data_IF_265681868048
#
_entry.id   IF_265681868048
#
_cell.length_a   1.000
_cell.length_b   1.000
_cell.length_c   1.000
_cell.angle_alpha   90.00
_cell.angle_beta   90.00
_cell.angle_gamma   90.00
#
_symmetry.space_group_name_H-M   'P 1'
#
loop_
_entity.id
_entity.type
_entity.pdbx_description
1 polymer ?
#
# COMPACT_ATOMS: atom_id res chain seq x y z
N UNK A 1 -36.53 18.45 27.40
CA UNK A 1 -34.63 18.76 26.77
C UNK A 1 -35.24 18.04 25.70
N UNK A 2 -34.31 18.79 24.68
CA UNK A 2 -34.60 18.57 23.02
C UNK A 2 -32.95 18.16 22.89
N UNK A 3 -32.77 16.89 22.44
CA UNK A 3 -31.02 16.70 22.29
C UNK A 3 -30.94 17.68 20.54
N UNK A 4 -30.08 18.78 21.14
CA UNK A 4 -30.14 19.79 19.70
C UNK A 4 -29.30 18.55 18.77
N UNK A 5 -30.00 18.43 17.42
CA UNK A 5 -29.87 18.33 15.84
C UNK A 5 -28.30 18.08 15.87
N UNK A 6 -27.76 16.88 15.95
CA UNK A 6 -26.25 16.60 15.48
C UNK A 6 -26.64 18.08 14.10
N UNK A 7 -24.93 18.15 14.62
CA UNK A 7 -25.21 19.79 13.38
C UNK A 7 -24.83 19.15 12.33
N UNK A 8 -25.52 19.77 11.22
CA UNK A 8 -25.42 19.73 9.81
C UNK A 8 -23.81 18.65 8.54
N UNK A 9 -23.19 18.10 9.28
CA UNK A 9 -22.08 17.47 8.82
C UNK A 9 -22.65 16.33 7.91
N UNK A 10 -23.96 15.92 7.99
CA UNK A 10 -24.18 14.90 7.44
C UNK A 10 -24.39 15.56 6.07
N UNK A 11 -24.49 17.12 5.44
CA UNK A 11 -25.01 17.38 4.48
C UNK A 11 -24.18 17.97 3.39
N UNK A 12 -22.58 17.51 3.91
CA UNK A 12 -21.65 17.80 3.17
C UNK A 12 -21.76 16.49 1.79
N UNK A 13 -22.30 16.54 1.05
CA UNK A 13 -21.92 15.40 -0.58
C UNK A 13 -20.67 15.97 -0.44
N UNK A 14 -19.63 15.45 0.62
CA UNK A 14 -18.24 15.32 0.31
C UNK A 14 -18.17 14.01 -0.45
N UNK A 15 -17.94 14.52 -2.10
CA UNK A 15 -17.37 13.38 -2.82
C UNK A 15 -16.10 11.92 -1.86
N UNK A 16 -15.97 10.78 -2.78
CA UNK A 16 -14.99 10.17 -1.98
C UNK A 16 -13.56 10.53 -2.10
N UNK A 17 -12.84 10.71 -1.17
CA UNK A 17 -11.18 10.78 -0.72
C UNK A 17 -10.50 9.78 -1.97
N UNK A 18 -9.57 10.83 -2.23
CA UNK A 18 -8.42 9.85 -3.37
C UNK A 18 -7.57 9.84 -2.41
N UNK A 19 -6.67 8.85 -2.17
CA UNK A 19 -5.28 8.80 -1.56
C UNK A 19 -4.27 8.23 -2.41
N UNK A 20 -3.31 8.57 -2.71
CA UNK A 20 -2.13 8.48 -3.42
C UNK A 20 -0.77 8.16 -2.26
N UNK A 21 -0.45 7.16 -2.40
CA UNK A 21 1.06 6.55 -0.94
C UNK A 21 1.92 5.25 -1.89
N UNK A 22 2.84 5.40 -1.21
CA UNK A 22 3.54 3.85 -1.39
C UNK A 22 4.08 3.98 0.12
N UNK A 23 4.03 2.56 0.04
CA UNK A 23 4.14 1.57 1.48
C UNK A 23 5.65 0.92 1.18
N UNK A 24 6.42 1.39 1.56
CA UNK A 24 7.58 0.28 1.32
C UNK A 24 7.59 -0.98 2.43
N UNK A 25 8.62 -1.91 2.29
CA UNK A 25 8.56 -2.72 2.74
C UNK A 25 7.23 -3.91 2.68
N UNK A 26 6.43 -3.54 2.26
CA UNK A 26 5.23 -4.10 2.37
C UNK A 26 5.09 -4.33 0.98
N UNK A 27 3.75 -5.94 0.67
CA UNK A 27 2.88 -6.47 0.29
C UNK A 27 1.85 -6.64 0.41
N UNK A 28 0.96 -5.52 -0.21
CA UNK A 28 -0.51 -5.83 -0.21
C UNK A 28 -1.01 -6.73 -0.25
N UNK A 29 -0.38 -7.65 -0.98
CA UNK A 29 -1.43 -8.53 -1.73
C UNK A 29 -0.72 -10.16 -0.71
N UNK A 30 -0.14 -9.89 0.26
CA UNK A 30 0.76 -10.83 1.16
C UNK A 30 1.51 -11.84 0.34
N UNK A 31 2.40 -11.41 -0.86
CA UNK A 31 3.16 -12.12 -1.71
C UNK A 31 4.44 -12.00 -1.48
N UNK A 32 5.11 -13.25 -1.17
CA UNK A 32 6.41 -13.64 -0.10
C UNK A 32 7.05 -14.26 -0.91
N UNK A 33 8.75 -13.71 -1.83
CA UNK A 33 9.35 -14.27 -2.27
C UNK A 33 10.36 -15.16 -1.52
N UNK A 34 10.51 -16.29 -1.44
CA UNK A 34 10.53 -17.64 -0.66
C UNK A 34 12.13 -17.84 -1.22
N UNK A 35 12.06 -17.96 -2.26
CA UNK A 35 13.67 -18.31 -3.09
C UNK A 35 14.12 -17.57 -4.13
N UNK A 36 15.19 -17.29 -4.38
CA UNK A 36 15.68 -16.67 -5.30
C UNK A 36 17.08 -17.00 -5.97
N UNK A 37 17.04 -17.96 -6.85
CA UNK A 37 18.09 -18.40 -7.73
C UNK A 37 19.14 -17.87 -8.55
N UNK A 38 20.04 -17.25 -7.99
CA UNK A 38 21.15 -16.87 -9.11
C UNK A 38 22.26 -17.51 -9.87
N UNK A 39 22.03 -18.05 -10.98
CA UNK A 39 23.80 -18.68 -11.63
C UNK A 39 24.64 -18.19 -11.97
N UNK A 40 25.23 -18.15 -11.31
CA UNK A 40 27.04 -16.94 -11.24
C UNK A 40 28.06 -18.05 -12.32
N UNK A 41 28.38 -17.85 -12.96
CA UNK A 41 29.90 -18.26 -13.45
C UNK A 41 30.69 -19.18 -12.45
N UNK A 42 30.96 -19.99 -12.89
CA UNK A 42 31.97 -20.69 -12.08
C UNK A 42 33.37 -20.05 -12.11
N UNK A 43 33.17 -20.19 -10.51
CA UNK A 43 34.98 -18.60 -10.22
C UNK A 43 33.93 -17.34 -9.78
N UNK A 44 32.92 -17.00 -9.88
CA UNK A 44 32.31 -15.97 -9.71
C UNK A 44 31.96 -15.33 -8.69
N UNK A 45 32.15 -14.49 -7.84
CA UNK A 45 31.89 -13.99 -6.87
C UNK A 45 30.02 -13.98 -6.99
N UNK A 46 29.91 -14.29 -5.29
CA UNK A 46 27.87 -14.20 -5.05
C UNK A 46 27.38 -12.92 -5.65
N UNK A 47 26.39 -13.08 -6.43
CA UNK A 47 25.79 -11.77 -7.04
C UNK A 47 25.13 -10.79 -5.96
N UNK A 48 24.55 -9.86 -5.88
CA UNK A 48 24.15 -9.39 -4.52
C UNK A 48 22.50 -9.46 -4.49
N UNK A 49 22.04 -10.37 -3.56
CA UNK A 49 20.64 -10.62 -3.52
C UNK A 49 19.77 -9.35 -2.45
N UNK A 50 19.60 -8.81 -3.03
CA UNK A 50 18.80 -7.68 -2.60
C UNK A 50 16.76 -7.82 -3.38
N UNK A 51 16.44 -7.93 -2.18
CA UNK A 51 14.55 -7.65 -2.65
C UNK A 51 14.06 -6.57 -2.17
N UNK A 52 13.11 -5.41 -2.35
CA UNK A 52 12.39 -5.19 -1.55
C UNK A 52 11.00 -4.90 -2.25
N UNK A 53 9.92 -5.26 -1.10
CA UNK A 53 8.64 -4.32 -1.36
C UNK A 53 8.35 -3.06 -1.55
N UNK A 54 7.43 -2.54 -2.35
CA UNK A 54 6.89 -1.44 -2.41
C UNK A 54 5.33 -1.78 -2.73
N UNK A 55 4.24 -1.18 -2.14
CA UNK A 55 3.22 -0.91 -2.35
C UNK A 55 2.68 0.46 -2.98
N UNK A 56 2.59 0.14 -4.02
CA UNK A 56 2.33 1.43 -4.36
C UNK A 56 0.03 1.95 -4.46
N UNK A 57 -0.53 2.83 -4.08
CA UNK A 57 -1.79 2.87 -3.97
C UNK A 57 -2.18 3.48 -5.74
N UNK A 58 -3.57 2.39 -6.12
CA UNK A 58 -3.63 2.97 -7.54
C UNK A 58 -5.35 3.47 -7.07
N UNK A 59 -6.53 3.21 -6.95
CA UNK A 59 -7.46 3.51 -7.05
C UNK A 59 -7.77 3.08 -5.95
N UNK A 60 -7.42 3.77 -4.83
CA UNK A 60 -7.47 4.34 -3.37
C UNK A 60 -8.55 5.01 -2.89
N UNK A 61 -9.40 4.39 -2.71
CA UNK A 61 -11.08 5.67 -2.38
C UNK A 61 -11.33 5.37 -0.99
N UNK A 62 -11.40 6.31 0.07
CA UNK A 62 -12.22 6.19 0.68
C UNK A 62 -13.58 7.08 1.11
N UNK A 63 -14.67 6.57 2.24
CA UNK A 63 -15.60 7.35 2.32
C UNK A 63 -15.87 8.46 3.19
N UNK A 64 -15.78 9.34 3.04
CA UNK A 64 -16.39 10.19 4.64
C UNK A 64 -17.11 9.96 5.30
#
# INVERSE_FOLDING_TARGET
LDPAPLSRSWRLELGPAHGSFAVPALSSSGLRLRFLRIRGAPGAAPAPRWVRYLTHSDSYVMRL
#
